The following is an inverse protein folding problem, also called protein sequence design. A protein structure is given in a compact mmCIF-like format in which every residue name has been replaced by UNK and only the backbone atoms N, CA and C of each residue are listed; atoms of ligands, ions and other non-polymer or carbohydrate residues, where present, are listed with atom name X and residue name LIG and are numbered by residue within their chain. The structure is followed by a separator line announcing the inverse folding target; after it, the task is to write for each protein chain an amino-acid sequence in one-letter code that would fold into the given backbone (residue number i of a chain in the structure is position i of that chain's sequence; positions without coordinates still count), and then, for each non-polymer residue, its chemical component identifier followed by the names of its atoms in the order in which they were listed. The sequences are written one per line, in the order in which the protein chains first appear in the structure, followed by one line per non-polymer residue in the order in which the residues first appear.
data_IF_041630385523
#
_entry.id   IF_041630385523
#
_cell.length_a   1.000
_cell.length_b   1.000
_cell.length_c   1.000
_cell.angle_alpha   90.00
_cell.angle_beta   90.00
_cell.angle_gamma   90.00
#
_symmetry.space_group_name_H-M   'P 1'
#
loop_
_entity.id
_entity.type
_entity.pdbx_description
1 polymer ?
#
# COMPACT_ATOMS: atom_id res chain seq x y z
N UNK A 1 5.43 19.10 16.60
CA UNK A 1 5.12 19.18 15.17
C UNK A 1 3.30 18.63 15.12
N UNK A 2 3.10 17.41 16.14
CA UNK A 2 1.73 17.34 16.65
C UNK A 2 0.56 18.28 17.20
N UNK A 3 0.99 19.14 17.28
CA UNK A 3 0.21 20.64 18.16
C UNK A 3 0.09 21.72 17.43
N UNK A 4 0.82 21.47 16.18
CA UNK A 4 0.87 22.51 14.76
C UNK A 4 -0.08 21.86 13.40
N UNK A 5 -0.71 20.41 13.42
CA UNK A 5 -0.92 20.04 12.63
C UNK A 5 -2.55 19.63 12.64
N UNK A 6 -2.97 19.69 12.05
CA UNK A 6 -4.69 19.28 11.93
C UNK A 6 -4.99 17.96 12.72
N UNK A 7 -6.17 17.64 13.63
CA UNK A 7 -6.17 16.49 14.06
C UNK A 7 -7.64 16.47 13.14
N UNK A 8 -6.98 15.97 11.93
CA UNK A 8 -8.43 15.72 10.55
C UNK A 8 -8.40 14.44 9.47
N UNK A 9 -9.09 13.67 9.87
CA UNK A 9 -9.04 12.31 8.95
C UNK A 9 -9.91 12.35 7.51
N UNK A 10 -10.66 13.96 7.64
CA UNK A 10 -11.35 13.80 6.64
C UNK A 10 -10.85 14.05 4.83
N UNK A 11 -9.67 15.10 5.45
CA UNK A 11 -8.80 15.33 4.20
C UNK A 11 -7.24 14.72 4.39
N UNK A 12 -7.32 13.23 4.03
CA UNK A 12 -5.95 12.58 4.09
C UNK A 12 -5.25 13.37 2.90
N UNK A 13 -4.95 14.32 2.11
CA UNK A 13 -4.53 15.04 1.25
C UNK A 13 -3.63 15.51 1.67
N UNK A 14 -3.59 16.09 2.85
CA UNK A 14 -2.88 17.03 4.14
C UNK A 14 -1.92 15.62 5.09
N UNK A 15 -1.19 16.39 5.43
CA UNK A 15 -0.46 15.73 7.03
C UNK A 15 -1.27 16.33 8.33
N UNK A 16 -1.21 15.16 9.13
CA UNK A 16 -2.31 15.86 10.18
C UNK A 16 -1.62 14.72 11.17
N UNK A 17 -2.16 14.85 12.66
CA UNK A 17 -2.02 14.08 13.93
C UNK A 17 -1.26 13.16 13.72
N UNK A 18 -1.98 12.06 12.80
CA UNK A 18 -1.49 10.38 12.85
C UNK A 18 -0.72 10.18 11.92
N UNK A 19 -0.79 11.25 10.48
CA UNK A 19 0.64 11.05 10.30
C UNK A 19 1.72 11.21 10.57
N UNK A 20 2.04 12.41 11.34
CA UNK A 20 2.89 12.46 12.62
C UNK A 20 3.42 11.18 13.26
N UNK A 21 3.14 11.02 13.85
CA UNK A 21 2.66 9.51 14.54
C UNK A 21 3.14 8.53 13.31
N UNK A 22 3.02 8.34 12.15
CA UNK A 22 3.15 7.28 11.38
C UNK A 22 4.88 7.59 11.24
N UNK A 23 5.60 8.38 10.81
CA UNK A 23 6.18 8.76 10.90
C UNK A 23 7.45 8.87 11.85
N UNK A 24 6.89 9.27 13.07
CA UNK A 24 7.65 9.28 14.14
C UNK A 24 7.52 7.66 14.37
N UNK A 25 7.13 6.70 14.23
CA UNK A 25 6.90 5.71 14.40
C UNK A 25 8.07 4.68 13.47
N UNK A 26 7.98 5.15 12.29
CA UNK A 26 8.77 4.85 11.19
C UNK A 26 10.34 5.35 11.98
N UNK A 27 10.42 6.37 11.71
CA UNK A 27 11.72 6.61 12.63
C UNK A 27 12.45 5.93 13.42
N UNK A 28 11.82 5.94 14.83
CA UNK A 28 11.53 5.07 15.95
C UNK A 28 12.27 4.02 15.77
N UNK A 29 11.23 3.39 14.63
CA UNK A 29 12.29 1.94 14.41
C UNK A 29 13.31 1.70 13.68
N UNK A 30 13.59 2.83 12.75
CA UNK A 30 15.23 3.00 12.14
C UNK A 30 16.14 3.11 13.29
N UNK A 31 15.68 4.02 14.39
CA UNK A 31 16.79 4.31 15.47
C UNK A 31 17.27 3.35 16.41
N UNK A 32 16.14 1.97 16.43
CA UNK A 32 15.89 1.28 17.39
C UNK A 32 15.56 1.72 19.17
N UNK A 33 14.29 2.38 18.45
CA UNK A 33 13.99 3.11 19.87
C UNK A 33 12.54 2.51 20.02
N UNK A 34 12.70 1.07 20.18
CA UNK A 34 11.61 0.13 20.48
C UNK A 34 10.30 0.28 20.66
N UNK A 35 10.53 0.81 22.12
CA UNK A 35 9.25 1.52 23.02
C UNK A 35 9.02 2.31 22.09
N UNK A 36 9.32 3.55 21.67
CA UNK A 36 8.71 4.82 21.12
C UNK A 36 7.99 4.59 19.89
N UNK A 37 8.81 3.43 18.82
CA UNK A 37 8.10 2.66 17.72
C UNK A 37 6.86 2.37 17.91
N UNK A 38 6.73 0.97 19.06
CA UNK A 38 5.23 0.29 19.42
C UNK A 38 4.44 1.49 19.99
N UNK A 39 4.62 2.74 20.93
CA UNK A 39 3.84 3.72 21.40
C UNK A 39 3.16 4.80 19.74
N UNK A 40 4.11 5.21 19.02
CA UNK A 40 3.65 5.54 18.01
C UNK A 40 2.74 4.93 16.95
N UNK A 41 3.43 3.82 16.67
CA UNK A 41 2.56 2.78 15.51
C UNK A 41 1.22 2.42 16.87
N UNK A 42 1.36 2.31 17.64
CA UNK A 42 -0.62 1.88 18.38
C UNK A 42 -1.24 3.27 18.76
N UNK A 43 -0.49 4.52 18.68
CA UNK A 43 -1.44 5.74 18.29
C UNK A 43 -1.73 5.95 16.94
N UNK A 44 -1.32 5.90 15.71
CA UNK A 44 -1.55 5.80 14.62
C UNK A 44 -2.83 4.67 14.02
N UNK A 45 -2.99 3.30 14.97
CA UNK A 45 -3.57 2.01 14.73
C UNK A 45 -4.75 2.36 15.52
N UNK A 46 -4.86 3.42 16.50
CA UNK A 46 -6.16 3.64 17.55
C UNK A 46 -6.80 4.83 16.49
N UNK A 47 -6.48 5.72 15.94
CA UNK A 47 -7.28 6.50 14.78
C UNK A 47 -7.29 6.29 13.44
N UNK A 48 -6.77 5.36 13.19
CA UNK A 48 -6.95 4.90 11.58
C UNK A 48 -6.98 3.34 11.56
N UNK A 49 -8.10 2.88 11.76
CA UNK A 49 -8.22 1.24 11.77
C UNK A 49 -7.94 0.32 10.66
N UNK A 50 -7.44 -0.75 10.72
CA UNK A 50 -7.02 -1.66 9.54
C UNK A 50 -8.34 -1.77 8.50
N UNK A 51 -8.14 -1.88 7.21
CA UNK A 51 -9.38 -2.18 6.24
C UNK A 51 -9.87 -3.50 6.29
N UNK A 52 -11.21 -3.66 6.11
CA UNK A 52 -11.69 -4.96 5.83
C UNK A 52 -11.02 -5.92 5.07
N UNK A 53 -10.77 -7.24 4.92
CA UNK A 53 -10.87 -8.42 3.91
C UNK A 53 -11.86 -7.21 2.76
N UNK A 54 -12.87 -7.09 2.51
CA UNK A 54 -13.68 -6.38 1.73
C UNK A 54 -12.98 -4.92 1.10
N UNK A 55 -12.63 -4.11 1.99
CA UNK A 55 -12.25 -2.88 1.47
C UNK A 55 -10.67 -2.79 1.17
N UNK A 56 -9.86 -3.78 1.31
CA UNK A 56 -8.53 -3.49 0.96
C UNK A 56 -8.02 -3.83 -0.03
N UNK A 57 -8.86 -4.47 -1.15
CA UNK A 57 -8.47 -4.03 -2.77
C UNK A 57 -8.86 -2.62 -3.20
N UNK A 58 -9.25 -2.15 -2.84
CA UNK A 58 -10.13 -0.68 -3.19
C UNK A 58 -9.25 0.73 -2.97
N UNK A 59 -7.99 0.33 -1.82
CA UNK A 59 -7.10 0.86 -1.56
C UNK A 59 -6.54 1.10 -2.89
N UNK A 60 -6.14 0.36 -3.56
CA UNK A 60 -4.87 0.11 -4.82
C UNK A 60 -5.44 1.25 -5.96
N UNK A 61 -7.39 1.01 -5.73
CA UNK A 61 -7.81 1.75 -7.44
C UNK A 61 -8.53 3.16 -6.77
N UNK A 62 -8.16 3.53 -5.49
CA UNK A 62 -8.85 4.92 -4.53
C UNK A 62 -10.25 4.82 -4.65
N UNK A 63 -10.89 3.52 -4.50
CA UNK A 63 -12.25 3.25 -4.24
C UNK A 63 -12.65 3.37 -3.13
N UNK A 64 -11.64 3.69 -2.06
CA UNK A 64 -11.47 3.84 -0.58
C UNK A 64 -10.37 4.36 -0.06
N UNK A 65 -10.15 5.29 0.79
CA UNK A 65 -9.37 5.90 1.38
C UNK A 65 -8.98 4.82 2.82
N UNK A 66 -9.46 4.04 3.44
CA UNK A 66 -8.82 2.91 3.87
C UNK A 66 -7.35 2.74 4.57
N UNK A 67 -7.09 2.96 6.23
CA UNK A 67 -5.72 2.93 6.33
C UNK A 67 -4.76 3.71 6.01
N UNK A 68 -5.13 4.83 5.76
CA UNK A 68 -4.82 6.02 4.92
C UNK A 68 -4.83 7.54 6.00
N UNK A 69 -3.63 8.11 6.48
CA UNK A 69 -3.79 9.16 6.95
C UNK A 69 -3.23 10.11 5.94
N UNK A 70 -2.62 10.14 4.97
CA UNK A 70 -1.92 10.92 4.11
C UNK A 70 -1.17 10.08 2.81
N UNK A 71 -1.79 10.76 1.64
CA UNK A 71 -1.39 10.91 0.36
C UNK A 71 -1.52 11.84 -0.26
N UNK A 72 -0.52 11.49 -1.57
CA UNK A 72 -0.33 12.39 -2.40
C UNK A 72 -1.28 12.38 -3.73
N UNK A 73 -1.56 13.07 -4.09
CA UNK A 73 -3.06 13.25 -5.20
C UNK A 73 -2.35 12.99 -6.61
N UNK A 74 -2.57 11.69 -7.49
CA UNK A 74 -2.35 11.49 -9.03
C UNK A 74 -3.85 11.42 -9.37
N UNK A 75 -3.24 11.99 -10.94
CA UNK A 75 -4.23 12.33 -11.83
C UNK A 75 -3.49 11.97 -12.82
N UNK A 76 -4.20 11.80 -14.46
CA UNK A 76 -3.82 11.02 -15.79
C UNK A 76 -3.12 12.57 -15.95
N UNK A 77 -2.95 13.98 -16.11
CA UNK A 77 -1.94 14.69 -15.76
C UNK A 77 -1.08 14.99 -15.13
N UNK A 78 -1.27 14.63 -13.74
CA UNK A 78 -0.02 15.35 -12.50
C UNK A 78 0.08 14.73 -11.81
N UNK A 79 1.25 14.43 -11.56
CA UNK A 79 1.97 13.27 -10.22
C UNK A 79 2.56 11.82 -11.48
N UNK A 80 2.05 12.01 -11.78
CA UNK A 80 2.55 10.60 -13.01
C UNK A 80 1.92 9.39 -12.47
N UNK A 81 2.09 8.16 -12.94
CA UNK A 81 1.58 6.64 -12.48
C UNK A 81 2.28 5.68 -11.86
N UNK A 82 2.13 5.54 -10.40
CA UNK A 82 2.96 4.73 -9.40
C UNK A 82 2.87 3.04 -10.33
N UNK A 83 1.94 2.73 -10.53
CA UNK A 83 1.80 1.18 -11.50
C UNK A 83 2.63 1.52 -12.60
N UNK A 84 3.14 2.53 -12.91
CA UNK A 84 4.21 2.34 -14.12
C UNK A 84 5.34 2.71 -13.95
N UNK A 85 6.20 2.63 -12.69
CA UNK A 85 6.92 2.40 -12.35
C UNK A 85 7.63 0.11 -12.63
N UNK A 86 6.39 -0.46 -12.58
CA UNK A 86 6.98 -1.70 -13.43
C UNK A 86 6.61 -2.06 -14.56
N UNK A 87 5.66 -1.12 -15.49
CA UNK A 87 5.35 -1.40 -16.49
C UNK A 87 4.78 -0.39 -17.86
N UNK A 88 4.71 0.01 -19.00
CA UNK A 88 4.21 1.10 -19.31
C UNK A 88 2.61 0.98 -19.71
N UNK A 89 2.10 2.24 -19.43
CA UNK A 89 0.28 2.13 -19.38
C UNK A 89 -0.27 1.05 -20.46
N UNK A 90 -0.94 0.58 -20.73
CA UNK A 90 -1.93 -0.07 -21.71
C UNK A 90 -3.31 0.40 -22.14
N UNK A 91 -3.31 1.93 -22.93
CA UNK A 91 -4.33 2.36 -23.01
C UNK A 91 -5.76 1.71 -23.49
N UNK A 92 -5.56 0.56 -24.64
CA UNK A 92 -7.09 0.20 -24.70
C UNK A 92 -6.49 -1.56 -24.76
N UNK A 93 -7.45 -2.93 -24.96
CA UNK A 93 -6.70 -3.91 -25.12
C UNK A 93 -6.33 -4.22 -27.03
N UNK A 94 -6.37 -3.36 -27.63
CA UNK A 94 -5.36 -3.22 -28.75
C UNK A 94 -4.12 -2.24 -28.98
N UNK A 95 -3.48 -1.90 -27.85
CA UNK A 95 -2.48 -1.19 -27.14
C UNK A 95 -1.97 -1.42 -25.89
N UNK A 96 -1.06 -2.60 -25.94
CA UNK A 96 -0.66 -3.14 -24.88
C UNK A 96 0.52 -3.14 -24.50
N UNK A 97 1.16 -1.94 -23.63
CA UNK A 97 1.89 -1.72 -23.14
C UNK A 97 3.06 -2.34 -23.12
N UNK A 98 4.68 -2.17 -22.91
CA UNK A 98 6.16 -2.66 -22.31
C UNK A 98 5.49 -3.82 -21.23
N UNK A 99 6.12 -4.40 -20.75
CA UNK A 99 6.07 -5.00 -19.58
C UNK A 99 7.74 -4.94 -19.42
N UNK A 100 7.84 -3.91 -17.87
CA UNK A 100 9.32 -3.92 -17.76
C UNK A 100 10.06 -4.36 -17.09
N UNK A 101 8.60 -4.73 -15.52
CA UNK A 101 9.47 -5.33 -14.35
C UNK A 101 8.18 -6.68 -14.39
N UNK A 102 8.25 -7.82 -14.09
CA UNK A 102 7.25 -8.73 -13.40
C UNK A 102 7.71 -9.26 -11.73
N UNK A 103 6.74 -10.13 -11.72
CA UNK A 103 7.18 -10.35 -9.59
C UNK A 103 8.36 -11.62 -10.58
N UNK A 104 9.34 -12.12 -9.20
CA UNK A 104 9.95 -13.41 -8.91
C UNK A 104 8.97 -14.39 -8.90
N UNK A 105 9.03 -15.86 -9.17
CA UNK A 105 8.64 -16.36 -9.02
C UNK A 105 8.51 -16.83 -7.06
N UNK A 106 9.48 -16.65 -6.57
CA UNK A 106 9.69 -17.20 -5.30
C UNK A 106 8.44 -15.63 -4.55
N UNK A 107 8.73 -14.67 -4.88
CA UNK A 107 7.91 -13.34 -4.48
C UNK A 107 6.36 -14.14 -4.97
N UNK A 108 5.61 -14.52 -5.83
CA UNK A 108 4.43 -15.08 -6.25
C UNK A 108 3.87 -15.99 -5.27
N UNK A 109 5.10 -17.04 -5.32
CA UNK A 109 4.89 -18.39 -4.40
C UNK A 109 4.55 -18.00 -2.90
N UNK A 110 4.51 -17.03 -2.50
CA UNK A 110 4.57 -17.03 -0.90
C UNK A 110 3.01 -16.24 -0.51
N UNK A 111 2.48 -16.04 -1.70
CA UNK A 111 1.43 -15.86 -1.27
C UNK A 111 -0.14 -16.83 -1.41
N UNK A 112 -0.70 -16.96 -0.70
CA UNK A 112 -1.99 -17.91 -0.78
C UNK A 112 -2.76 -17.36 -2.50
N UNK A 113 -2.69 -17.69 -3.49
CA UNK A 113 -3.58 -17.29 -4.27
C UNK A 113 -4.95 -17.40 -4.06
N UNK A 114 -5.44 -18.56 -3.73
CA UNK A 114 -7.32 -18.36 -3.20
C UNK A 114 -7.51 -17.62 -1.91
N UNK A 115 -6.86 -17.70 -0.63
CA UNK A 115 -6.96 -17.18 0.35
C UNK A 115 -6.69 -15.56 1.12
N UNK A 116 -5.81 -15.27 0.12
CA UNK A 116 -5.06 -13.78 0.49
C UNK A 116 -5.14 -13.02 -0.35
N UNK A 117 -6.64 -12.23 0.15
CA UNK A 117 -6.36 -10.87 0.00
C UNK A 117 -5.62 -9.76 -0.87
N UNK A 118 -4.69 -10.02 -0.44
CA UNK A 118 -3.36 -9.18 -0.90
C UNK A 118 -2.89 -9.94 -2.50
N UNK A 119 -3.25 -11.74 -3.02
CA UNK A 119 -2.63 -11.58 -4.05
C UNK A 119 -3.42 -11.14 -5.32
N UNK A 120 -4.59 -11.02 -5.01
CA UNK A 120 -5.07 -10.03 -6.56
C UNK A 120 -5.60 -8.52 -5.81
N UNK A 121 -4.75 -8.45 -4.88
CA UNK A 121 -4.31 -6.75 -4.85
C UNK A 121 -3.33 -6.25 -5.78
N UNK A 122 -2.21 -6.82 -5.19
CA UNK A 122 -0.92 -6.72 -5.52
C UNK A 122 0.03 -7.22 -6.98
N UNK A 123 -0.60 -8.40 -7.14
CA UNK A 123 -0.59 -8.85 -8.40
C UNK A 123 -1.94 -9.70 -9.49
N UNK A 124 -1.39 -9.65 -11.03
CA UNK A 124 -2.50 -9.61 -11.92
C UNK A 124 -1.85 -10.82 -12.86
N UNK A 125 -2.58 -11.73 -13.08
CA UNK A 125 -1.96 -13.07 -14.45
C UNK A 125 -2.95 -12.65 -15.24
N UNK A 126 -2.17 -11.39 -16.36
CA UNK A 126 -3.25 -10.94 -17.61
C UNK A 126 -3.13 -11.70 -18.47
N UNK A 127 -4.51 -12.35 -19.11
CA UNK A 127 -4.96 -12.68 -20.47
C UNK A 127 -4.31 -12.23 -21.53
N UNK A 128 -4.26 -10.87 -21.57
CA UNK A 128 -4.10 -10.49 -22.98
C UNK A 128 -2.22 -10.49 -23.65
N UNK A 129 -1.81 -11.06 -22.49
CA UNK A 129 -0.13 -10.87 -22.31
C UNK A 129 -0.24 -12.26 -23.30
N UNK A 130 -1.07 -13.07 -22.22
CA UNK A 130 -0.96 -14.72 -22.38
C UNK A 130 -1.25 -15.02 -24.34
N UNK A 131 -2.44 -14.10 -24.61
CA UNK A 131 -2.70 -14.23 -25.91
C UNK A 131 -1.74 -13.66 -26.98
N UNK A 132 -0.28 -12.94 -26.20
CA UNK A 132 0.24 -12.40 -27.27
C UNK A 132 1.55 -13.06 -27.03
N UNK A 133 1.53 -14.79 -26.50
CA UNK A 133 2.98 -15.15 -25.90
C UNK A 133 3.99 -14.34 -24.76
N UNK A 134 3.21 -13.49 -24.64
CA UNK A 134 3.98 -12.56 -23.57
C UNK A 134 3.85 -12.99 -22.24
N UNK A 135 4.89 -12.81 -20.83
CA UNK A 135 4.97 -12.86 -19.82
C UNK A 135 3.69 -12.30 -19.18
N UNK A 136 2.61 -12.99 -18.65
CA UNK A 136 1.72 -12.40 -18.22
C UNK A 136 1.62 -11.83 -16.06
N UNK A 137 2.26 -12.47 -15.84
CA UNK A 137 2.50 -12.21 -14.40
C UNK A 137 2.94 -10.33 -14.07
N UNK A 138 1.62 -9.36 -13.43
CA UNK A 138 2.33 -8.37 -13.33
C UNK A 138 2.36 -7.59 -11.76
N UNK A 139 2.61 -6.99 -11.61
CA UNK A 139 2.55 -6.51 -10.52
C UNK A 139 1.42 -5.39 -10.48
N UNK A 140 -0.05 -5.42 -10.12
CA UNK A 140 -1.11 -4.88 -9.99
C UNK A 140 -1.17 -3.68 -8.97
N UNK A 141 -0.42 -3.70 -7.90
CA UNK A 141 -0.22 -2.70 -7.04
C UNK A 141 -0.33 -1.12 -7.44
N UNK A 142 -1.44 -0.31 -7.19
CA UNK A 142 -1.84 0.80 -7.67
C UNK A 142 -2.55 1.28 -9.31
N UNK A 143 -2.71 -0.13 -9.39
CA UNK A 143 -3.65 -0.03 -10.40
C UNK A 143 -4.43 1.30 -11.09
N UNK A 144 -5.06 2.11 -9.88
CA UNK A 144 -6.01 2.99 -10.55
C UNK A 144 -7.14 2.07 -11.09
N UNK A 145 -7.24 1.94 -12.27
CA UNK A 145 -8.35 1.12 -13.28
C UNK A 145 -7.99 -0.10 -13.91
N UNK A 146 -8.82 -0.33 -14.60
CA UNK A 146 -8.85 -1.90 -15.32
C UNK A 146 -7.47 -1.85 -16.31
N UNK A 147 -6.31 -2.99 -16.21
CA UNK A 147 -6.09 -2.94 -17.32
C UNK A 147 -6.08 -3.09 -18.46
N UNK A 148 -5.12 -2.24 -19.42
CA UNK A 148 -5.87 -1.66 -20.85
C UNK A 148 -6.61 -0.79 -20.92
N UNK A 149 -7.11 -0.03 -20.08
CA UNK A 149 -7.70 1.27 -19.81
C UNK A 149 -7.06 2.69 -19.75
N UNK A 150 -7.33 4.18 -20.51
CA UNK A 150 -7.02 5.21 -20.57
C UNK A 150 -5.84 5.37 -19.23
N UNK A 151 -6.85 4.92 -17.87
CA UNK A 151 -6.26 5.59 -16.49
C UNK A 151 -6.40 4.22 -15.39
N UNK A 152 -5.19 3.39 -16.48
CA UNK A 152 -4.35 2.27 -15.78
C UNK A 152 -3.43 3.04 -15.20
N UNK A 153 -2.98 2.49 -13.65
CA UNK A 153 -1.89 2.63 -13.21
C UNK A 153 -2.05 3.95 -12.65
N UNK A 154 -3.28 4.68 -12.79
CA UNK A 154 -3.06 6.22 -11.81
C UNK A 154 -3.97 5.86 -10.60
N UNK A 155 -3.14 5.92 -9.66
CA UNK A 155 -3.66 5.98 -8.11
C UNK A 155 -2.53 6.43 -7.16
N UNK A 156 -3.70 7.72 -6.17
CA UNK A 156 -3.06 8.58 -5.00
C UNK A 156 -1.46 7.22 -4.48
N UNK A 157 -0.86 8.31 -4.12
CA UNK A 157 0.40 7.81 -3.44
C UNK A 157 0.10 7.33 -1.95
N UNK A 158 0.01 6.12 -1.55
CA UNK A 158 -0.43 6.17 -0.01
C UNK A 158 0.81 6.09 0.71
N UNK A 159 1.46 7.14 1.53
CA UNK A 159 2.10 7.96 2.13
C UNK A 159 2.56 6.88 3.40
N UNK A 160 1.32 6.87 3.97
CA UNK A 160 1.53 6.21 5.63
C UNK A 160 0.38 4.95 5.42
N UNK A 161 0.10 3.75 6.05
CA UNK A 161 -1.04 3.10 6.19
C UNK A 161 -0.99 2.41 7.48
N UNK A 162 -2.10 2.29 7.96
CA UNK A 162 -2.21 1.18 9.46
C UNK A 162 -1.25 -0.55 9.17
N UNK A 163 -1.67 -0.44 8.09
CA UNK A 163 -0.67 -2.02 7.98
C UNK A 163 0.49 -2.22 7.62
N UNK A 164 1.61 -0.67 7.71
CA UNK A 164 3.22 -0.57 7.82
C UNK A 164 2.88 -0.56 9.58
N UNK A 165 1.79 0.65 10.33
CA UNK A 165 1.81 0.63 11.88
C UNK A 165 1.65 -1.01 12.55
N UNK A 166 1.00 -2.16 11.94
CA UNK A 166 1.38 -3.38 12.74
C UNK A 166 2.68 -3.81 12.70
N UNK A 167 3.39 -3.93 11.54
CA UNK A 167 4.70 -4.66 11.44
C UNK A 167 5.20 -3.80 12.35
N UNK A 168 5.47 -2.53 12.32
CA UNK A 168 6.57 -1.57 12.80
C UNK A 168 6.44 -2.46 14.50
N UNK A 169 4.94 -2.31 14.55
CA UNK A 169 5.16 -2.23 16.22
C UNK A 169 4.81 -3.70 16.58
N UNK A 170 5.00 -4.87 15.86
CA UNK A 170 4.94 -6.42 15.68
C UNK A 170 6.71 -6.37 15.98
N UNK A 171 7.35 -6.09 14.99
CA UNK A 171 8.79 -5.68 15.29
C UNK A 171 9.30 -5.29 16.91
N UNK A 172 8.77 -4.39 16.97
CA UNK A 172 9.12 -3.26 17.91
C UNK A 172 9.32 -4.24 19.39
N UNK A 173 8.01 -5.07 19.17
CA UNK A 173 7.73 -5.75 20.50
C UNK A 173 8.57 -7.12 20.60
N UNK A 174 8.45 -7.60 19.13
CA UNK A 174 9.57 -8.95 19.45
C UNK A 174 10.97 -8.68 19.79
N UNK A 175 11.50 -6.98 19.45
CA UNK A 175 12.81 -6.78 19.91
C UNK A 175 12.72 -6.43 21.39
N UNK A 176 11.57 -6.33 22.35
CA UNK A 176 11.74 -6.11 23.45
C UNK A 176 11.23 -7.84 24.29
N UNK A 177 11.19 -8.91 23.85
CA UNK A 177 11.06 -9.52 23.66
C UNK A 177 9.88 -10.28 24.36
N UNK A 178 8.91 -10.14 23.57
CA UNK A 178 7.39 -9.97 23.64
C UNK A 178 7.08 -10.72 22.09
N UNK A 179 6.72 -11.77 22.79
CA UNK A 179 6.64 -13.05 21.19
C UNK A 179 5.32 -13.05 21.51
N UNK A 180 4.47 -13.16 22.78
CA UNK A 180 2.81 -13.97 22.70
C UNK A 180 2.03 -12.98 23.62
N UNK A 181 0.85 -12.85 23.52
CA UNK A 181 0.05 -12.38 24.17
C UNK A 181 -0.75 -11.29 23.74
N UNK A 182 -1.62 -10.57 23.80
CA UNK A 182 -1.95 -8.97 23.02
C UNK A 182 -1.07 -8.30 23.31
N UNK A 183 0.17 -8.35 24.17
CA UNK A 183 1.01 -7.15 23.78
C UNK A 183 2.08 -8.07 23.11
N UNK A 184 2.13 -8.89 22.62
CA UNK A 184 3.25 -9.62 21.88
C UNK A 184 3.05 -8.97 20.46
N UNK A 185 3.92 -9.65 19.92
CA UNK A 185 4.30 -9.41 17.93
C UNK A 185 3.69 -10.21 17.18
#
# INVERSE_FOLDING_TARGET
AKALVPNNLTDVNRANVATVAALQARVALYLREWANAEAFATEYINAVPLATRAQFPGIWTDVNTAEQSFRLVRTNTLGGRIGSFFRATSASTTNIGQVTWRPAEKLWSTFDQANDVRFNAYFLNEPLLTAQGRGSRLVQKYAGTTYATPNENVANAKVFRTAEMYLIRAEARAEQGRFSGATGA
#
